data_IF_743419088744
#
_entry.id   IF_743419088744
#
_cell.length_a   1.000
_cell.length_b   1.000
_cell.length_c   1.000
_cell.angle_alpha   90.00
_cell.angle_beta   90.00
_cell.angle_gamma   90.00
#
_symmetry.space_group_name_H-M   'P 1'
#
loop_
_entity.id
_entity.type
_entity.pdbx_description
1 polymer ?
#
# COMPACT_ATOMS: atom_id res chain seq x y z
N UNK A 1 -15.57 -9.96 -2.96
CA UNK A 1 -15.11 -10.78 -4.81
C UNK A 1 -14.42 -11.77 -4.52
N UNK A 2 -14.57 -12.90 -4.79
CA UNK A 2 -14.01 -13.89 -5.33
C UNK A 2 -13.25 -14.29 -6.34
N UNK A 3 -13.17 -12.86 -7.84
CA UNK A 3 -12.62 -12.83 -8.45
C UNK A 3 -11.44 -11.80 -8.80
N UNK A 4 -10.12 -12.04 -8.33
CA UNK A 4 -8.94 -11.49 -7.59
C UNK A 4 -7.82 -11.03 -9.07
N UNK A 5 -8.00 -10.76 -9.78
CA UNK A 5 -7.47 -10.37 -10.77
C UNK A 5 -7.23 -8.73 -10.76
N UNK A 6 -6.18 -8.79 -10.42
CA UNK A 6 -5.61 -7.35 -10.33
C UNK A 6 -5.47 -6.70 -11.46
N UNK A 7 -5.99 -5.47 -11.82
CA UNK A 7 -5.21 -4.57 -12.75
C UNK A 7 -4.23 -4.30 -12.89
N UNK A 8 -3.41 -4.36 -13.96
CA UNK A 8 -2.24 -4.02 -14.38
C UNK A 8 -1.28 -2.56 -13.79
N UNK A 9 -0.78 -2.25 -13.31
CA UNK A 9 -0.06 -0.85 -13.38
C UNK A 9 -0.45 0.47 -13.96
N UNK A 10 -0.26 -0.66 -15.59
CA UNK A 10 -0.19 0.76 -16.86
C UNK A 10 -1.31 0.51 -17.15
N UNK A 11 -2.30 0.20 -16.94
CA UNK A 11 -3.52 0.41 -17.01
C UNK A 11 -4.15 1.19 -16.27
N UNK A 12 -3.73 1.41 -15.34
CA UNK A 12 -4.47 2.18 -14.23
C UNK A 12 -3.96 3.57 -14.25
N UNK A 13 -2.86 3.50 -14.31
CA UNK A 13 -2.15 5.32 -15.24
C UNK A 13 -2.31 5.84 -16.37
N UNK A 14 -2.73 5.09 -17.77
CA UNK A 14 -3.43 5.58 -18.35
C UNK A 14 -4.65 5.89 -18.33
N UNK A 15 -5.32 5.05 -17.72
CA UNK A 15 -7.10 5.34 -17.43
C UNK A 15 -7.11 6.94 -16.67
N UNK A 16 -5.97 6.83 -15.84
CA UNK A 16 -6.19 7.75 -14.64
C UNK A 16 -4.83 8.55 -14.47
N UNK A 17 -5.29 10.50 -14.58
CA UNK A 17 -3.78 11.16 -14.25
C UNK A 17 -3.65 10.70 -13.36
N UNK A 18 -3.00 9.81 -12.96
CA UNK A 18 -2.21 9.45 -11.56
C UNK A 18 -0.79 8.71 -11.87
N UNK A 19 -0.03 8.30 -10.75
CA UNK A 19 1.71 7.64 -10.94
C UNK A 19 0.95 6.58 -10.02
N UNK A 20 1.21 5.38 -9.83
CA UNK A 20 1.48 4.23 -9.31
C UNK A 20 3.41 3.71 -8.60
N UNK A 21 3.26 4.61 -7.22
CA UNK A 21 4.98 4.80 -6.72
C UNK A 21 5.15 3.62 -6.37
N UNK A 22 3.97 3.16 -5.77
CA UNK A 22 5.11 1.87 -4.62
C UNK A 22 3.19 0.55 -4.88
N UNK A 23 3.73 -0.44 -5.58
CA UNK A 23 2.75 -1.55 -5.35
C UNK A 23 3.13 -3.05 -4.64
N UNK A 24 3.38 -3.12 -3.52
CA UNK A 24 4.03 -4.49 -2.99
C UNK A 24 3.50 -5.15 -1.44
N UNK A 25 3.96 -6.23 -1.03
CA UNK A 25 3.75 -6.68 -0.23
C UNK A 25 3.43 -6.40 1.28
N UNK A 26 2.33 -5.65 1.75
CA UNK A 26 2.48 -5.41 2.52
C UNK A 26 3.18 -6.39 4.40
N UNK A 27 3.86 -7.07 3.83
CA UNK A 27 4.72 -7.48 4.84
C UNK A 27 4.41 -7.86 6.27
N UNK A 28 4.29 -9.01 6.69
CA UNK A 28 3.70 -9.61 8.29
C UNK A 28 2.35 -8.69 8.54
N UNK A 29 1.57 -8.39 7.87
CA UNK A 29 0.31 -8.00 7.99
C UNK A 29 -0.75 -9.24 8.10
N UNK A 30 -0.87 -10.17 7.72
CA UNK A 30 -1.26 -11.91 8.24
C UNK A 30 -1.10 -12.71 9.24
N UNK A 31 -2.07 -12.34 10.32
CA UNK A 31 -1.76 -13.13 11.36
C UNK A 31 -1.10 -14.23 11.43
N UNK A 32 -0.83 -14.01 12.96
CA UNK A 32 0.32 -15.57 13.18
C UNK A 32 -0.89 -16.82 13.52
N UNK A 33 -0.20 -17.83 13.14
CA UNK A 33 -0.85 -19.22 13.60
C UNK A 33 -0.18 -20.50 12.85
N UNK A 34 -0.81 -21.76 12.75
CA UNK A 34 -0.43 -22.82 12.34
C UNK A 34 0.09 -22.79 10.33
N UNK A 35 -1.02 -22.54 10.39
CA UNK A 35 -0.96 -21.55 8.88
C UNK A 35 -1.67 -19.72 9.19
N UNK A 36 -0.35 -19.39 8.57
CA UNK A 36 -0.10 -18.14 8.65
C UNK A 36 -1.01 -17.42 7.60
N UNK A 37 -2.00 -15.83 7.86
CA UNK A 37 -2.72 -15.37 7.13
C UNK A 37 -2.09 -15.09 5.77
N UNK A 38 -2.51 -14.71 5.04
CA UNK A 38 -2.15 -13.58 3.69
C UNK A 38 -2.13 -12.54 4.10
N UNK A 39 -0.41 -12.28 4.03
CA UNK A 39 -0.53 -10.89 3.45
C UNK A 39 -1.18 -9.75 3.00
N UNK A 40 -1.93 -8.19 3.28
CA UNK A 40 -2.22 -7.75 2.66
C UNK A 40 -0.94 -6.95 1.32
N UNK A 41 -1.18 -5.80 1.00
CA UNK A 41 -0.49 -5.00 0.00
C UNK A 41 -0.94 -3.52 0.11
N UNK A 42 0.79 -2.75 0.00
CA UNK A 42 0.46 -1.50 -0.01
C UNK A 42 0.26 -0.81 -1.42
N UNK A 43 -0.26 0.36 -1.81
CA UNK A 43 -0.48 0.99 -2.96
C UNK A 43 -0.48 2.51 -2.49
N UNK A 44 0.91 3.38 -3.00
CA UNK A 44 1.02 4.71 -3.10
C UNK A 44 0.76 4.80 -4.49
N UNK A 45 -0.42 6.17 -4.60
CA UNK A 45 -1.13 6.77 -5.37
C UNK A 45 -0.78 7.92 -5.75
N UNK A 46 0.14 8.88 -6.24
CA UNK A 46 0.37 9.99 -6.59
C UNK A 46 -0.60 10.50 -7.70
N UNK A 47 -1.31 11.73 -7.43
CA UNK A 47 -2.25 12.45 -8.15
C UNK A 47 -1.37 13.38 -9.22
N UNK A 48 -1.71 13.34 -10.61
CA UNK A 48 -1.13 14.18 -11.34
C UNK A 48 -2.05 15.63 -11.39
N UNK A 49 -3.45 15.64 -11.72
CA UNK A 49 -3.74 16.71 -11.59
C UNK A 49 -5.34 16.88 -10.57
N UNK A 50 -5.58 18.06 -10.09
CA UNK A 50 -6.54 18.26 -9.14
C UNK A 50 -8.22 17.42 -9.46
N UNK A 51 -8.62 16.19 -8.30
CA UNK A 51 -9.31 15.27 -8.81
C UNK A 51 -9.96 14.71 -7.18
N UNK A 52 -11.45 14.38 -7.17
CA UNK A 52 -12.41 14.07 -6.40
C UNK A 52 -12.19 12.84 -6.31
N UNK A 53 -11.69 12.29 -5.22
CA UNK A 53 -11.57 10.57 -4.73
C UNK A 53 -12.17 10.58 -3.34
N UNK A 54 -13.00 8.94 -3.79
CA UNK A 54 -13.92 8.53 -3.06
C UNK A 54 -13.17 7.49 -2.59
N UNK A 55 -12.82 6.83 -1.41
CA UNK A 55 -12.49 5.60 -0.74
C UNK A 55 -13.52 4.92 -0.31
N UNK A 56 -13.89 3.83 -0.60
CA UNK A 56 -14.90 2.42 -0.09
C UNK A 56 -13.76 1.11 0.06
N UNK A 57 -13.25 1.32 1.83
CA UNK A 57 -13.18 -0.02 2.21
C UNK A 57 -13.28 -0.30 3.34
N UNK A 58 -13.35 -1.73 4.19
CA UNK A 58 -13.68 -2.38 4.52
C UNK A 58 -12.09 -2.92 5.37
N UNK A 59 -12.73 -3.49 7.16
CA UNK A 59 -11.29 -3.82 7.63
C UNK A 59 -10.34 -2.76 8.07
N UNK A 60 -10.88 -1.64 8.35
CA UNK A 60 -9.96 -0.36 9.08
C UNK A 60 -10.06 -0.55 10.12
N UNK A 61 -11.43 -0.69 11.35
CA UNK A 61 -11.48 -0.86 12.36
C UNK A 61 -11.34 -2.48 13.23
N UNK A 62 -12.05 -3.33 12.59
CA UNK A 62 -12.22 -4.53 13.27
C UNK A 62 -10.96 -5.28 12.37
N UNK A 63 -10.62 -6.04 13.06
CA UNK A 63 -9.02 -6.78 12.20
C UNK A 63 -10.24 -7.87 11.51
N UNK A 64 -9.49 -8.72 10.57
CA UNK A 64 -9.72 -9.84 10.43
C UNK A 64 -9.64 -10.85 11.42
N UNK A 65 -10.54 -11.78 11.56
CA UNK A 65 -10.16 -12.65 13.00
C UNK A 65 -9.76 -13.78 12.62
N UNK A 66 -8.77 -13.85 13.64
CA UNK A 66 -7.92 -15.53 13.60
C UNK A 66 -8.99 -16.86 14.04
N UNK A 67 -8.60 -17.97 13.61
CA UNK A 67 -9.82 -18.70 13.65
C UNK A 67 -8.61 -19.99 14.66
N UNK A 68 -8.71 -21.12 15.87
CA UNK A 68 -8.34 -22.25 16.39
C UNK A 68 -7.36 -22.14 16.89
N UNK A 69 -7.39 -20.83 17.79
CA UNK A 69 -6.14 -19.87 18.89
C UNK A 69 -4.93 -19.55 17.32
N UNK A 70 -5.43 -19.38 16.08
CA UNK A 70 -4.79 -18.40 15.72
C UNK A 70 -5.16 -16.88 15.53
N UNK A 71 -4.13 -15.85 15.61
CA UNK A 71 -3.96 -14.30 15.24
C UNK A 71 -4.64 -14.02 14.67
N UNK A 72 -4.84 -12.37 14.75
CA UNK A 72 -5.80 -11.56 13.86
C UNK A 72 -4.86 -11.19 12.72
N UNK A 73 -5.60 -10.66 11.94
CA UNK A 73 -4.75 -9.94 10.89
C UNK A 73 -4.70 -8.24 11.02
N UNK A 74 -3.70 -7.80 10.84
CA UNK A 74 -3.83 -6.10 10.92
C UNK A 74 -4.81 -5.69 10.27
N UNK A 75 -5.39 -4.87 10.72
CA UNK A 75 -6.60 -3.80 10.16
C UNK A 75 -5.57 -3.50 9.12
N UNK A 76 -6.34 -2.69 7.48
CA UNK A 76 -6.00 -2.19 7.02
C UNK A 76 -5.78 -0.14 7.55
N UNK A 77 -5.12 0.36 6.74
CA UNK A 77 -4.91 1.98 6.74
C UNK A 77 -5.27 2.65 5.37
N UNK A 78 -5.96 3.75 5.53
CA UNK A 78 -5.53 4.69 4.16
C UNK A 78 -5.18 6.19 5.05
N UNK A 79 -4.13 6.49 3.84
CA UNK A 79 -3.45 7.40 3.98
C UNK A 79 -3.80 8.81 3.45
N UNK A 80 -4.28 9.94 3.48
CA UNK A 80 -3.60 11.12 2.47
C UNK A 80 -2.21 11.92 2.71
N UNK A 81 -1.58 11.86 1.94
CA UNK A 81 -0.91 12.68 1.96
C UNK A 81 -0.17 13.48 1.45
N UNK A 82 -0.04 14.89 2.02
CA UNK A 82 -0.28 16.33 1.51
C UNK A 82 1.26 16.56 1.89
N UNK A 83 1.67 17.77 0.90
CA UNK A 83 2.55 18.53 1.67
C UNK A 83 1.84 19.89 1.85
N UNK A 84 2.46 20.77 3.23
CA UNK A 84 1.69 21.59 3.08
C UNK A 84 2.74 22.71 3.32
N UNK A 85 2.23 24.05 3.28
CA UNK A 85 3.27 25.12 3.71
C UNK A 85 3.09 25.05 4.87
N UNK A 86 4.73 24.94 5.55
CA UNK A 86 4.65 25.17 7.50
C UNK A 86 4.48 26.45 7.47
N UNK A 87 3.27 26.92 8.33
CA UNK A 87 3.06 28.12 9.29
C UNK A 87 3.94 28.00 10.12
N UNK A 88 5.04 28.95 10.77
CA UNK A 88 5.20 29.59 11.64
C UNK A 88 4.47 30.58 12.37
N UNK A 89 4.30 30.55 14.43
CA UNK A 89 3.74 31.63 14.57
C UNK A 89 4.10 33.12 14.42
N UNK A 90 5.24 33.20 13.90
CA UNK A 90 5.57 34.89 13.19
C UNK A 90 5.60 34.83 12.29
N UNK A 91 5.02 34.07 10.91
CA UNK A 91 5.34 34.55 10.20
C UNK A 91 3.16 34.56 9.89
N UNK A 92 2.21 33.74 10.93
CA UNK A 92 1.10 34.25 10.65
C UNK A 92 1.02 35.61 11.67
N UNK A 93 1.67 36.31 12.32
CA UNK A 93 1.40 37.64 12.78
C UNK A 93 1.63 38.47 12.22
N UNK A 94 2.84 38.12 11.08
CA UNK A 94 3.64 38.78 9.96
C UNK A 94 2.49 39.34 9.12
N UNK A 95 1.49 38.03 8.33
CA UNK A 95 0.28 37.88 7.26
C UNK A 95 -0.61 38.98 8.10
N UNK A 96 -0.93 38.99 9.33
CA UNK A 96 -2.05 40.13 9.77
C UNK A 96 -1.09 41.43 10.16
N UNK A 97 0.22 42.11 9.90
CA UNK A 97 0.32 43.33 10.41
C UNK A 97 0.95 44.05 8.81
N UNK A 98 1.84 43.46 7.76
CA UNK A 98 2.45 44.15 6.75
C UNK A 98 1.85 44.21 5.40
N UNK A 99 0.88 42.65 5.12
CA UNK A 99 0.53 42.67 3.37
C UNK A 99 1.85 42.31 2.74
N UNK A 100 0.94 40.85 2.44
CA UNK A 100 1.98 40.14 1.03
C UNK A 100 3.73 40.55 0.98
N UNK A 101 4.40 40.40 2.12
CA UNK A 101 5.86 39.97 1.89
C UNK A 101 6.27 39.43 1.01
N UNK A 102 6.97 39.20 0.36
CA UNK A 102 7.72 38.97 -1.02
C UNK A 102 8.54 37.46 -0.59
N UNK A 103 7.83 36.56 -0.43
CA UNK A 103 8.20 34.96 0.16
C UNK A 103 9.08 34.09 -0.49
N UNK A 104 10.33 34.54 -0.24
CA UNK A 104 11.12 33.78 -0.91
C UNK A 104 11.44 32.14 -0.17
N UNK A 105 11.25 32.53 1.17
CA UNK A 105 11.69 31.17 1.46
C UNK A 105 10.48 30.53 2.49
N UNK A 106 9.40 29.40 1.14
CA UNK A 106 8.50 28.59 1.28
C UNK A 106 8.79 28.01 2.00
N UNK A 107 8.56 27.43 3.40
CA UNK A 107 9.18 25.53 4.23
C UNK A 107 7.62 24.89 3.70
N UNK A 108 8.05 23.70 3.54
CA UNK A 108 6.92 22.98 3.31
C UNK A 108 7.05 21.50 4.20
N UNK A 109 5.67 20.88 4.51
CA UNK A 109 6.05 19.59 5.54
C UNK A 109 5.02 18.75 4.98
N UNK A 110 5.61 17.58 5.37
CA UNK A 110 4.43 16.26 4.39
C UNK A 110 3.59 16.19 5.81
N UNK A 111 2.17 16.01 5.72
CA UNK A 111 0.80 15.85 6.50
C UNK A 111 0.83 14.30 6.28
N UNK A 112 0.60 13.51 7.11
CA UNK A 112 0.03 12.15 6.96
C UNK A 112 -1.42 12.32 7.51
N UNK A 113 -2.77 12.10 7.07
CA UNK A 113 -3.85 12.27 7.52
C UNK A 113 -4.99 10.72 7.05
N UNK A 114 -5.36 10.23 8.47
CA UNK A 114 -6.02 9.11 8.05
C UNK A 114 -7.22 9.30 7.88
N UNK A 115 -7.54 8.96 6.10
CA UNK A 115 -8.91 8.99 5.87
C UNK A 115 -9.70 7.98 6.34
N UNK A 116 -9.96 7.40 6.72
CA UNK A 116 -10.74 6.16 7.60
C UNK A 116 -11.41 5.10 6.52
N UNK A 117 -12.57 4.02 6.72
CA UNK A 117 -12.90 3.45 5.49
C UNK A 117 -13.57 4.29 4.41
N UNK A 118 -14.18 4.82 5.28
CA UNK A 118 -15.19 5.59 3.53
C UNK A 118 -14.95 7.24 3.30
N UNK A 119 -14.72 7.43 2.81
CA UNK A 119 -14.60 9.23 2.75
C UNK A 119 -14.21 9.93 1.60
N UNK A 120 -14.49 10.54 0.82
CA UNK A 120 -14.51 11.31 -0.29
C UNK A 120 -13.64 13.01 0.14
N UNK A 121 -12.49 12.73 -0.64
CA UNK A 121 -11.66 14.03 -0.38
C UNK A 121 -11.73 14.36 -2.12
N UNK A 122 -10.82 16.05 -1.90
CA UNK A 122 -10.31 16.55 -3.15
C UNK A 122 -9.20 16.76 -2.81
N UNK A 123 -8.51 15.98 -4.17
CA UNK A 123 -7.01 15.89 -3.85
C UNK A 123 -6.52 17.13 -4.91
N UNK A 124 -5.16 17.48 -4.54
CA UNK A 124 -4.29 18.46 -5.39
C UNK A 124 -3.66 17.58 -6.26
N UNK A 125 -2.87 18.29 -7.28
CA UNK A 125 -1.32 17.61 -8.37
C UNK A 125 -0.71 17.55 -7.08
N UNK A 126 0.08 16.71 -7.02
CA UNK A 126 1.03 16.08 -5.57
C UNK A 126 0.87 15.02 -4.75
N UNK A 127 -0.53 15.70 -4.49
CA UNK A 127 -1.03 15.08 -3.39
C UNK A 127 -1.26 13.55 -3.31
N UNK A 128 -0.84 12.50 -2.51
CA UNK A 128 -1.02 11.17 -2.55
C UNK A 128 -1.81 10.35 -1.43
N UNK A 129 -2.08 9.16 -2.35
CA UNK A 129 -2.92 8.56 -1.06
C UNK A 129 -2.57 6.64 -1.00
N UNK A 130 -1.99 6.56 0.10
CA UNK A 130 -1.47 5.46 0.81
C UNK A 130 -2.25 4.24 1.38
N UNK A 131 -2.83 3.36 0.45
CA UNK A 131 -4.06 2.15 0.71
C UNK A 131 -3.22 0.74 1.13
N UNK A 132 -3.17 0.81 2.21
CA UNK A 132 -2.52 -0.64 2.69
C UNK A 132 -3.73 -1.55 3.05
N UNK A 133 -4.05 -2.63 2.34
CA UNK A 133 -4.91 -3.15 2.68
C UNK A 133 -4.95 -4.07 3.77
N UNK A 134 -5.76 -4.41 4.81
CA UNK A 134 -5.59 -5.77 5.46
C UNK A 134 -5.07 -6.76 5.28
N UNK A 135 -4.48 -7.45 6.53
CA UNK A 135 -4.04 -9.34 5.68
C UNK A 135 -4.91 -10.07 6.63
N UNK A 136 -4.91 -11.21 5.93
CA UNK A 136 -5.94 -12.72 6.69
C UNK A 136 -5.61 -12.68 8.00
N UNK A 137 -6.50 -13.19 8.78
CA UNK A 137 -6.28 -13.82 9.98
C UNK A 137 -5.76 -15.23 10.00
N UNK A 138 -4.69 -15.97 11.17
CA UNK A 138 -4.39 -16.85 11.05
C UNK A 138 -5.06 -17.87 11.61
N UNK A 139 -4.91 -18.95 10.92
CA UNK A 139 -5.59 -20.40 11.67
C UNK A 139 -4.45 -21.18 12.52
N UNK A 140 -4.87 -22.31 13.46
CA UNK A 140 -4.28 -22.88 14.30
C UNK A 140 -3.70 -21.99 15.13
N UNK A 141 -3.08 -22.40 16.67
CA UNK A 141 -2.10 -22.40 17.67
C UNK A 141 -1.07 -21.66 17.20
N UNK A 142 -0.23 -20.82 17.10
CA UNK A 142 1.28 -20.02 16.94
C UNK A 142 2.05 -20.85 17.43
N UNK A 143 3.51 -21.17 16.21
CA UNK A 143 4.62 -21.80 16.57
C UNK A 143 4.05 -23.22 16.56
N UNK A 144 3.01 -23.72 16.57
CA UNK A 144 3.07 -25.46 15.52
C UNK A 144 3.60 -25.32 14.27
N UNK A 145 4.03 -26.52 13.82
CA UNK A 145 4.93 -27.06 12.96
C UNK A 145 3.59 -27.08 11.97
N UNK A 146 3.31 -26.28 10.60
CA UNK A 146 2.62 -25.91 9.81
C UNK A 146 2.42 -27.57 9.37
N UNK A 147 1.06 -28.45 9.40
CA UNK A 147 0.89 -29.75 9.03
C UNK A 147 0.21 -29.73 7.40
N UNK A 148 0.37 -28.28 6.81
CA UNK A 148 0.67 -28.72 5.18
C UNK A 148 1.58 -29.03 4.83
N UNK A 149 1.90 -29.76 3.79
CA UNK A 149 3.21 -30.29 3.06
C UNK A 149 3.74 -28.83 2.52
N UNK A 150 4.53 -28.54 2.96
CA UNK A 150 5.72 -27.89 1.23
C UNK A 150 5.70 -28.78 0.34
N UNK A 151 4.76 -29.21 -0.50
CA UNK A 151 5.02 -29.15 -1.83
C UNK A 151 5.66 -28.18 -2.47
N UNK A 152 6.82 -28.50 -3.03
CA UNK A 152 7.65 -28.09 -3.59
C UNK A 152 7.08 -27.24 -4.68
N UNK A 153 6.89 -25.94 -4.71
CA UNK A 153 5.86 -24.78 -5.47
C UNK A 153 6.71 -24.91 -6.63
N UNK A 154 6.28 -25.15 -7.72
CA UNK A 154 6.38 -25.56 -9.07
C UNK A 154 6.57 -24.32 -9.69
N UNK A 155 7.34 -23.11 -9.14
CA UNK A 155 8.18 -22.12 -9.31
C UNK A 155 9.31 -22.47 -9.53
N UNK A 156 9.71 -23.30 -8.66
CA UNK A 156 11.49 -24.29 -8.94
C UNK A 156 11.75 -24.75 -10.00
N UNK A 157 10.66 -25.45 -10.59
CA UNK A 157 10.97 -25.80 -11.98
C UNK A 157 11.08 -24.64 -12.73
N UNK A 158 10.26 -23.63 -12.50
CA UNK A 158 10.64 -22.28 -13.60
C UNK A 158 11.82 -21.99 -13.06
N UNK A 159 13.18 -22.34 -13.54
CA UNK A 159 14.57 -21.70 -13.27
C UNK A 159 15.36 -21.36 -14.87
N UNK A 160 14.52 -22.40 -15.59
CA UNK A 160 15.39 -22.49 -17.16
C UNK A 160 14.28 -21.96 -18.28
N UNK A 161 14.26 -20.82 -18.40
CA UNK A 161 13.82 -19.47 -19.26
C UNK A 161 14.74 -20.45 -20.40
N UNK A 162 14.50 -20.48 -21.91
CA UNK A 162 14.66 -20.90 -23.11
C UNK A 162 16.38 -20.32 -23.42
N UNK A 163 16.66 -19.08 -22.95
CA UNK A 163 17.91 -18.66 -22.60
C UNK A 163 18.56 -19.30 -21.87
N UNK A 164 18.66 -19.97 -20.80
CA UNK A 164 19.61 -20.57 -19.62
C UNK A 164 19.31 -22.13 -20.58
N UNK A 165 18.28 -22.32 -20.69
CA UNK A 165 18.80 -23.86 -21.26
C UNK A 165 19.86 -23.66 -22.74
N UNK A 166 19.93 -22.74 -23.36
CA UNK A 166 20.73 -22.62 -24.91
C UNK A 166 22.14 -22.06 -24.08
N UNK A 167 22.50 -21.67 -22.83
CA UNK A 167 23.60 -21.47 -22.26
C UNK A 167 24.35 -22.87 -21.76
N UNK A 168 23.90 -23.49 -20.74
CA UNK A 168 23.51 -25.21 -20.77
C UNK A 168 24.40 -25.75 -21.62
N UNK A 169 23.19 -25.93 -22.89
CA UNK A 169 23.76 -26.56 -24.39
C UNK A 169 24.74 -26.07 -24.76
N UNK A 170 25.16 -24.95 -25.03
CA UNK A 170 26.52 -23.92 -25.26
C UNK A 170 27.51 -24.55 -24.63
N UNK A 171 27.42 -24.61 -23.41
CA UNK A 171 28.79 -25.00 -22.01
C UNK A 171 28.98 -26.75 -22.18
N UNK A 172 28.26 -27.54 -22.96
CA UNK A 172 27.95 -28.65 -22.85
C UNK A 172 28.41 -29.20 -24.49
N UNK A 173 29.01 -28.41 -25.26
CA UNK A 173 29.06 -28.76 -26.51
C UNK A 173 30.91 -28.32 -26.95
#
# INVERSE_FOLDING_TARGET
MTNTRITDSEILERRYPVLLREFSIRKGSGGAGQHRGGDGVIRDIEFRIPLQVSILSERRVYRPYGLNGGEDGACGLNLWVRNVEKTTWDRSLARFHDGDAQDDDKEYEERHINLGAKNSAAMKAGDRIIVSTPGGGGWGAAGLPSLAQNRVHDTDSWRKGSAAAREDAALQA
#
